data_IF_379464098503
#
_entry.id   IF_379464098503
#
_cell.length_a   1.000
_cell.length_b   1.000
_cell.length_c   1.000
_cell.angle_alpha   90.00
_cell.angle_beta   90.00
_cell.angle_gamma   90.00
#
_symmetry.space_group_name_H-M   'P 1'
#
loop_
_entity.id
_entity.type
_entity.pdbx_description
1 polymer ?
#
# COMPACT_ATOMS: atom_id res chain seq x y z
N UNK A 1 19.70 21.03 23.55
CA UNK A 1 19.88 19.72 23.19
C UNK A 1 20.33 20.37 22.02
N UNK A 2 21.23 19.18 21.40
CA UNK A 2 21.85 19.80 19.73
C UNK A 2 20.73 19.06 18.99
N UNK A 3 20.81 20.13 17.66
CA UNK A 3 19.52 19.79 16.74
C UNK A 3 19.73 19.06 16.05
N UNK A 4 18.43 17.97 15.95
CA UNK A 4 18.91 17.01 15.21
C UNK A 4 19.35 16.67 13.62
N UNK A 5 19.91 16.56 12.75
CA UNK A 5 20.04 16.53 11.67
C UNK A 5 18.70 16.08 10.82
N UNK A 6 18.36 17.04 9.94
CA UNK A 6 17.26 16.57 9.23
C UNK A 6 17.08 15.07 8.36
N UNK A 7 15.91 14.09 8.74
CA UNK A 7 16.19 12.83 7.71
C UNK A 7 16.20 13.20 6.82
N UNK A 8 16.73 12.03 5.93
CA UNK A 8 16.63 12.39 4.24
C UNK A 8 15.96 10.99 4.12
N UNK A 9 14.80 11.64 3.22
CA UNK A 9 13.73 10.51 2.84
C UNK A 9 14.06 10.10 1.33
N UNK A 10 13.89 9.06 0.58
CA UNK A 10 14.00 8.79 -0.91
C UNK A 10 12.39 8.48 -0.53
N UNK A 11 11.53 8.98 -1.36
CA UNK A 11 10.05 9.33 -2.27
C UNK A 11 9.88 8.37 -3.85
N UNK A 12 9.59 6.93 -3.83
CA UNK A 12 9.53 6.62 -5.03
C UNK A 12 8.58 7.37 -5.92
N UNK A 13 9.09 6.86 -7.37
CA UNK A 13 8.06 7.55 -8.00
C UNK A 13 7.95 6.98 -9.20
N UNK A 14 6.79 6.55 -9.87
CA UNK A 14 6.36 5.19 -10.67
C UNK A 14 6.52 5.85 -12.31
N UNK A 15 7.38 4.66 -12.75
CA UNK A 15 8.16 4.29 -13.98
C UNK A 15 6.94 4.89 -15.27
N UNK A 16 8.30 5.32 -15.78
CA UNK A 16 7.62 6.12 -17.42
C UNK A 16 7.35 5.23 -18.45
N UNK A 17 6.64 6.23 -19.17
CA UNK A 17 6.09 5.25 -20.67
C UNK A 17 4.97 4.00 -20.59
N UNK A 18 4.22 4.20 -19.41
CA UNK A 18 2.97 3.60 -19.67
C UNK A 18 2.27 4.29 -20.61
N UNK A 19 1.73 2.82 -21.10
CA UNK A 19 0.89 3.36 -22.51
C UNK A 19 -0.93 4.14 -22.37
N UNK A 20 -0.81 5.47 -23.29
CA UNK A 20 -1.58 6.30 -22.77
C UNK A 20 -2.83 6.02 -22.50
N UNK A 21 -4.11 6.34 -21.84
CA UNK A 21 -4.85 5.96 -22.01
C UNK A 21 -5.36 4.73 -20.85
N UNK A 22 -4.63 4.19 -20.93
CA UNK A 22 -4.71 2.53 -19.68
C UNK A 22 -4.56 2.91 -18.49
N UNK A 23 -5.11 1.63 -17.47
CA UNK A 23 -4.82 1.64 -16.17
C UNK A 23 -3.98 2.15 -15.39
N UNK A 24 -3.08 1.61 -16.45
CA UNK A 24 -1.51 1.51 -15.48
C UNK A 24 -1.15 3.26 -15.34
N UNK A 25 -1.25 3.70 -16.89
CA UNK A 25 -1.01 5.29 -17.14
C UNK A 25 -1.72 6.17 -16.29
N UNK A 26 -3.06 5.94 -15.87
CA UNK A 26 -3.72 6.78 -14.88
C UNK A 26 -3.01 6.56 -13.40
N UNK A 27 -2.97 5.24 -12.74
CA UNK A 27 -2.32 5.09 -11.98
C UNK A 27 -1.30 5.46 -11.50
N UNK A 28 -0.56 5.78 -12.50
CA UNK A 28 1.03 5.72 -12.18
C UNK A 28 1.46 7.46 -12.10
N UNK A 29 0.09 8.35 -13.52
CA UNK A 29 -0.25 9.88 -13.38
C UNK A 29 -0.96 10.04 -11.39
N UNK A 30 -1.50 9.35 -11.17
CA UNK A 30 -2.01 9.67 -9.54
C UNK A 30 -0.70 9.20 -8.94
N UNK A 31 0.04 8.29 -8.88
CA UNK A 31 1.21 8.30 -7.68
C UNK A 31 2.36 8.79 -8.05
N UNK A 32 2.32 9.67 -9.03
CA UNK A 32 2.95 10.88 -9.58
C UNK A 32 3.03 12.08 -8.61
N UNK A 33 1.81 12.65 -8.53
CA UNK A 33 1.31 13.76 -7.97
C UNK A 33 0.92 13.39 -6.58
N UNK A 34 1.06 11.97 -6.12
CA UNK A 34 1.02 11.67 -4.33
C UNK A 34 2.48 11.98 -4.03
N UNK A 35 3.39 11.06 -4.72
CA UNK A 35 4.45 11.39 -4.70
C UNK A 35 5.30 12.72 -4.25
N UNK A 36 4.77 13.66 -5.42
CA UNK A 36 5.12 15.08 -5.30
C UNK A 36 4.41 15.75 -4.12
N UNK A 37 3.11 15.70 -3.90
CA UNK A 37 2.69 16.22 -2.69
C UNK A 37 2.87 15.58 -1.55
N UNK A 38 3.28 14.23 -1.42
CA UNK A 38 4.10 13.89 -0.05
C UNK A 38 5.18 14.56 -0.08
N UNK A 39 6.11 14.23 -0.87
CA UNK A 39 7.71 15.30 -0.80
C UNK A 39 7.66 16.42 -0.34
N UNK A 40 6.94 17.61 -0.19
CA UNK A 40 6.67 18.37 -0.19
C UNK A 40 6.09 18.65 1.31
N UNK A 41 5.21 18.01 1.78
CA UNK A 41 4.65 17.51 3.49
C UNK A 41 6.02 17.15 4.03
N UNK A 42 6.14 16.16 3.63
CA UNK A 42 7.64 15.57 4.15
C UNK A 42 9.14 16.76 4.63
N UNK A 43 9.66 17.58 3.89
CA UNK A 43 9.99 18.67 3.47
C UNK A 43 9.30 20.01 4.27
N UNK A 44 8.46 20.13 4.51
CA UNK A 44 7.79 21.05 5.54
C UNK A 44 7.65 20.49 7.08
N UNK A 45 8.20 19.33 7.27
CA UNK A 45 8.11 18.70 8.51
C UNK A 45 9.43 18.62 9.00
N UNK A 46 10.64 19.32 7.45
CA UNK A 46 11.95 19.55 8.06
C UNK A 46 13.04 17.81 8.01
N UNK A 47 11.98 16.88 6.74
CA UNK A 47 12.98 16.46 5.97
C UNK A 47 13.97 17.08 4.59
N UNK A 48 14.75 16.39 4.51
CA UNK A 48 15.49 16.51 3.23
C UNK A 48 15.09 15.26 2.45
N UNK A 49 14.49 15.88 1.33
CA UNK A 49 13.43 14.59 0.22
C UNK A 49 14.55 14.48 -1.07
N UNK A 50 14.83 13.35 -1.20
CA UNK A 50 15.05 13.05 -2.83
C UNK A 50 14.23 12.32 -3.32
N UNK A 51 14.10 11.98 -4.48
CA UNK A 51 13.19 11.58 -5.36
C UNK A 51 13.98 10.08 -5.28
N UNK A 52 13.17 8.52 -5.79
CA UNK A 52 14.30 7.81 -5.85
C UNK A 52 12.65 7.08 -7.19
N UNK A 53 13.28 7.21 -8.57
CA UNK A 53 13.02 6.90 -9.86
C UNK A 53 12.89 5.21 -9.82
N UNK A 54 11.30 4.97 -10.16
CA UNK A 54 11.23 3.21 -10.37
C UNK A 54 12.26 2.71 -11.13
N UNK A 55 12.80 1.76 -11.42
CA UNK A 55 13.78 1.00 -12.40
C UNK A 55 13.34 -0.36 -13.04
N UNK A 56 12.90 -0.52 -14.37
CA UNK A 56 12.98 -1.63 -14.84
C UNK A 56 14.42 -2.58 -14.75
N UNK A 57 14.10 -4.00 -14.23
CA UNK A 57 15.13 -4.75 -13.97
C UNK A 57 16.01 -5.12 -15.27
N UNK A 58 17.53 -5.22 -15.28
CA UNK A 58 18.10 -5.59 -16.45
C UNK A 58 17.56 -6.61 -17.13
N UNK A 59 17.08 -7.06 -18.34
CA UNK A 59 16.89 -8.25 -19.10
C UNK A 59 16.96 -9.61 -18.39
N UNK A 60 16.16 -10.33 -18.20
CA UNK A 60 16.49 -11.73 -17.75
C UNK A 60 16.73 -11.73 -15.91
N UNK A 61 17.00 -10.63 -14.94
CA UNK A 61 17.20 -10.06 -13.68
C UNK A 61 15.33 -9.97 -13.50
N UNK A 62 15.26 -10.63 -12.12
CA UNK A 62 14.40 -10.41 -11.00
C UNK A 62 14.65 -8.63 -10.87
N UNK A 63 13.94 -8.13 -10.58
CA UNK A 63 14.03 -6.38 -9.42
C UNK A 63 14.34 -6.93 -8.14
N UNK A 64 14.98 -6.32 -7.33
CA UNK A 64 15.19 -6.48 -5.80
C UNK A 64 15.55 -5.39 -5.36
N UNK A 65 14.19 -5.07 -4.40
CA UNK A 65 14.45 -3.71 -3.86
C UNK A 65 15.60 -3.58 -2.99
N UNK A 66 16.33 -4.42 -2.26
CA UNK A 66 17.07 -3.92 -1.42
C UNK A 66 18.29 -3.23 -1.91
N UNK A 67 18.69 -4.02 -2.82
CA UNK A 67 20.21 -3.69 -3.49
C UNK A 67 19.74 -1.68 -4.39
N UNK A 68 18.87 -2.11 -5.35
CA UNK A 68 18.08 -1.24 -5.67
C UNK A 68 18.14 0.22 -4.46
N UNK A 69 17.38 -0.10 -3.43
CA UNK A 69 17.15 1.33 -2.62
C UNK A 69 18.44 1.63 -1.66
N UNK A 70 19.74 0.24 -1.41
CA UNK A 70 20.58 0.32 -0.86
C UNK A 70 22.19 1.18 -1.44
N UNK A 71 21.46 1.10 -2.58
CA UNK A 71 22.77 1.92 -3.92
C UNK A 71 22.11 3.60 -4.19
N UNK A 72 20.84 3.97 -3.89
CA UNK A 72 20.27 5.43 -4.17
C UNK A 72 21.07 5.94 -2.77
N UNK A 73 20.66 5.28 -1.37
CA UNK A 73 20.38 5.68 -0.24
C UNK A 73 22.25 5.66 -0.13
N UNK A 74 22.84 4.96 -0.45
CA UNK A 74 24.78 5.36 -0.31
C UNK A 74 25.15 6.28 -1.38
N UNK A 75 24.04 6.77 -2.30
CA UNK A 75 24.46 7.76 -3.29
C UNK A 75 24.08 9.38 -2.87
N UNK A 76 23.16 8.87 -1.97
CA UNK A 76 22.33 10.31 -1.47
C UNK A 76 22.62 10.44 -0.32
N UNK A 77 23.44 9.76 0.44
CA UNK A 77 24.73 10.27 1.62
C UNK A 77 25.62 10.54 1.44
N UNK A 78 26.42 10.02 0.34
CA UNK A 78 27.49 10.90 -0.64
C UNK A 78 27.71 12.01 -1.27
N UNK A 79 26.19 12.48 -1.41
CA UNK A 79 25.72 13.82 -1.62
C UNK A 79 25.09 14.73 -0.84
N UNK A 80 25.02 14.38 0.55
CA UNK A 80 24.49 15.24 1.66
C UNK A 80 25.43 16.11 2.20
N UNK A 81 25.37 17.17 2.20
CA UNK A 81 25.44 18.13 2.56
C UNK A 81 25.45 18.13 4.22
N UNK A 82 26.46 17.76 5.43
CA UNK A 82 26.86 17.64 6.54
C UNK A 82 26.29 16.17 7.08
N UNK A 83 26.35 16.03 8.28
CA UNK A 83 26.15 14.77 9.39
C UNK A 83 24.45 14.78 8.99
N UNK A 84 24.16 12.98 8.20
CA UNK A 84 23.12 12.67 8.39
C UNK A 84 23.15 11.22 8.78
N UNK A 85 22.49 11.37 9.77
CA UNK A 85 22.20 10.13 11.26
C UNK A 85 20.56 9.28 10.94
N UNK A 86 19.52 9.61 9.54
CA UNK A 86 18.42 9.10 9.98
C UNK A 86 18.02 9.27 8.57
N UNK A 87 17.65 7.64 7.86
CA UNK A 87 17.54 7.95 6.15
C UNK A 87 16.28 7.27 6.09
N UNK A 88 15.08 7.19 5.10
CA UNK A 88 13.63 7.25 4.82
C UNK A 88 13.36 6.04 3.54
N UNK A 89 12.81 5.71 3.35
CA UNK A 89 11.78 4.96 2.38
C UNK A 89 10.54 5.15 2.29
N UNK A 90 9.84 6.05 1.33
CA UNK A 90 9.18 6.11 1.05
C UNK A 90 7.95 5.30 -0.23
N UNK A 91 7.16 4.61 -0.53
CA UNK A 91 6.36 4.58 -1.98
C UNK A 91 5.90 5.89 -2.39
N UNK A 92 5.21 5.99 -3.76
CA UNK A 92 4.81 6.72 -3.89
C UNK A 92 2.71 6.96 -3.75
N UNK A 93 2.67 6.04 -3.36
CA UNK A 93 1.53 5.82 -3.37
C UNK A 93 1.01 5.85 -1.79
N UNK A 94 1.86 5.80 -0.93
CA UNK A 94 1.89 5.24 0.21
C UNK A 94 1.65 6.62 1.12
N UNK A 95 0.79 6.79 2.10
CA UNK A 95 0.79 7.36 3.36
C UNK A 95 -0.16 8.87 2.90
N UNK A 96 -0.58 8.74 1.42
CA UNK A 96 -1.15 9.79 0.95
C UNK A 96 -2.02 10.82 2.12
N UNK A 97 -2.89 9.31 2.51
CA UNK A 97 -3.97 10.08 3.66
C UNK A 97 -3.59 10.41 5.46
N UNK A 98 -2.03 9.69 5.62
CA UNK A 98 -1.70 10.03 7.08
C UNK A 98 -1.28 11.51 7.48
N UNK A 99 -2.01 11.32 8.63
CA UNK A 99 -1.76 13.19 9.14
C UNK A 99 -0.24 13.60 9.37
N UNK A 100 -0.06 14.78 9.89
CA UNK A 100 0.82 15.49 9.64
C UNK A 100 2.12 14.85 10.86
N UNK A 101 1.19 14.63 12.32
CA UNK A 101 1.21 14.07 13.67
C UNK A 101 2.08 12.97 13.40
N UNK A 102 1.56 11.60 12.49
CA UNK A 102 1.64 10.86 12.78
C UNK A 102 2.49 10.54 11.42
N UNK A 103 3.40 11.48 10.48
CA UNK A 103 4.44 11.73 9.11
C UNK A 103 5.52 12.10 10.60
N UNK A 104 4.93 13.16 11.95
CA UNK A 104 6.68 13.41 12.36
C UNK A 104 6.58 12.31 13.14
N UNK A 105 5.66 11.15 13.44
CA UNK A 105 6.16 10.04 13.93
C UNK A 105 7.16 9.36 13.28
N UNK A 106 6.68 9.23 11.77
CA UNK A 106 7.78 8.24 11.08
C UNK A 106 8.93 8.96 10.73
N UNK A 107 8.93 10.25 11.18
CA UNK A 107 10.39 10.97 10.92
C UNK A 107 10.99 11.17 11.76
N UNK A 108 10.59 10.15 13.29
CA UNK A 108 11.50 10.70 14.10
C UNK A 108 11.57 9.48 14.86
N UNK A 109 12.46 8.50 14.13
CA UNK A 109 12.85 7.16 14.74
C UNK A 109 13.95 7.53 16.03
N UNK A 110 14.55 6.65 17.24
CA UNK A 110 15.47 7.04 17.91
C UNK A 110 16.70 6.31 17.10
N UNK A 111 17.96 6.74 17.72
CA UNK A 111 19.35 5.71 17.53
C UNK A 111 18.87 4.53 17.46
N UNK A 112 19.15 3.77 16.78
CA UNK A 112 18.70 2.15 16.90
C UNK A 112 17.65 1.71 16.62
N UNK A 113 16.83 3.14 15.81
CA UNK A 113 15.18 2.64 15.92
C UNK A 113 14.89 2.14 14.46
N UNK A 114 13.88 1.25 13.76
CA UNK A 114 12.77 1.91 12.74
C UNK A 114 11.66 1.96 13.38
N UNK A 115 11.03 2.69 12.68
CA UNK A 115 9.94 3.09 11.90
C UNK A 115 9.30 2.68 10.67
N UNK A 116 8.10 2.28 10.88
CA UNK A 116 7.22 1.51 9.47
C UNK A 116 5.71 1.74 9.45
N UNK A 117 5.64 2.03 8.74
CA UNK A 117 4.13 2.12 8.56
C UNK A 117 3.40 1.04 8.64
N UNK A 118 3.97 -0.52 8.52
CA UNK A 118 3.19 -1.66 8.90
C UNK A 118 4.45 -2.50 8.65
N UNK A 119 4.64 -3.37 10.06
CA UNK A 119 4.99 -4.51 10.66
C UNK A 119 5.87 -5.68 9.39
N UNK A 120 4.50 -5.94 8.27
CA UNK A 120 4.25 -7.32 8.09
C UNK A 120 4.40 -6.81 6.21
N UNK A 121 4.40 -5.61 5.91
CA UNK A 121 4.16 -5.40 4.48
C UNK A 121 4.36 -3.80 4.71
N UNK A 122 5.41 -3.32 4.28
CA UNK A 122 5.88 -2.34 4.88
C UNK A 122 5.89 -1.10 3.43
N UNK A 123 5.12 -0.47 3.43
CA UNK A 123 5.57 1.10 2.10
C UNK A 123 6.32 2.06 2.45
N UNK A 124 6.60 2.07 3.73
CA UNK A 124 7.14 3.29 4.34
C UNK A 124 8.19 2.77 5.45
N UNK A 125 9.12 2.59 5.27
CA UNK A 125 10.46 2.96 6.65
C UNK A 125 11.54 3.95 6.66
N UNK A 126 11.67 4.17 7.93
CA UNK A 126 12.79 5.16 8.28
C UNK A 126 13.06 4.81 9.44
N UNK A 127 14.76 4.90 9.18
CA UNK A 127 15.75 4.42 10.40
C UNK A 127 16.97 5.20 10.76
N UNK A 128 17.15 5.03 11.68
CA UNK A 128 18.13 6.13 12.66
C UNK A 128 19.51 5.24 12.99
N UNK A 129 20.42 6.06 13.52
CA UNK A 129 22.15 5.07 13.74
C UNK A 129 22.75 4.45 13.50
N UNK A 130 22.99 3.88 13.18
CA UNK A 130 24.10 3.03 12.23
C UNK A 130 23.90 2.57 10.54
N UNK A 131 24.00 3.54 9.74
CA UNK A 131 23.25 3.24 8.71
C UNK A 131 23.62 2.66 7.54
N UNK A 132 25.20 2.26 8.36
CA UNK A 132 26.10 1.13 7.50
C UNK A 132 25.18 -0.10 7.60
N UNK A 133 25.04 -0.55 8.80
CA UNK A 133 24.72 -1.42 9.19
C UNK A 133 23.18 -2.00 8.68
N UNK A 134 22.59 -0.88 8.61
CA UNK A 134 20.71 -0.85 8.48
C UNK A 134 20.91 -1.05 6.63
N UNK A 135 21.47 -0.25 6.15
CA UNK A 135 21.87 -0.64 4.91
C UNK A 135 22.39 -1.70 4.59
N UNK A 136 23.57 -2.65 5.00
CA UNK A 136 23.79 -3.90 4.64
C UNK A 136 22.57 -5.24 4.98
N UNK A 137 21.78 -4.91 5.92
CA UNK A 137 20.76 -5.80 6.15
C UNK A 137 19.77 -5.60 5.33
N UNK A 138 19.53 -4.10 4.79
CA UNK A 138 18.60 -4.22 3.76
C UNK A 138 18.60 -4.77 2.45
N UNK A 139 19.96 -4.95 1.88
CA UNK A 139 20.46 -5.03 0.61
C UNK A 139 20.02 -6.72 0.54
N UNK A 140 19.43 -7.73 1.70
CA UNK A 140 19.49 -8.54 0.94
C UNK A 140 17.70 -9.07 1.66
N UNK A 141 17.23 -7.68 1.31
CA UNK A 141 15.52 -7.61 0.82
C UNK A 141 15.16 -7.64 -0.35
N UNK A 142 14.34 -8.78 -0.85
CA UNK A 142 14.23 -8.62 -2.34
C UNK A 142 12.82 -7.89 -2.51
N UNK A 143 11.76 -7.61 -1.59
CA UNK A 143 11.01 -6.77 -1.38
C UNK A 143 11.02 -5.58 -0.38
N UNK A 144 10.45 -4.93 -0.03
CA UNK A 144 10.46 -3.72 1.47
C UNK A 144 9.67 -4.03 2.25
N UNK A 145 8.15 -4.75 1.78
CA UNK A 145 7.60 -5.81 2.86
C UNK A 145 8.58 -6.49 4.07
N UNK A 146 10.03 -6.78 3.80
CA UNK A 146 10.90 -7.24 4.90
C UNK A 146 11.52 -6.52 5.39
N UNK A 147 11.12 -5.00 4.93
CA UNK A 147 12.54 -4.36 5.56
C UNK A 147 12.52 -4.56 7.19
N UNK A 148 11.33 -3.62 7.55
CA UNK A 148 11.37 -3.96 9.10
C UNK A 148 11.59 -4.95 9.72
N UNK A 149 11.32 -6.11 9.77
CA UNK A 149 11.75 -7.18 10.13
C UNK A 149 13.07 -7.81 10.18
N UNK A 150 13.86 -7.53 8.84
CA UNK A 150 15.08 -7.43 8.70
C UNK A 150 16.13 -6.59 9.52
N UNK A 151 15.98 -5.59 9.79
CA UNK A 151 16.33 -4.70 10.60
C UNK A 151 16.42 -4.81 11.99
N UNK A 152 14.86 -5.28 12.35
CA UNK A 152 14.84 -5.66 13.86
C UNK A 152 15.49 -7.00 13.84
N UNK A 153 15.54 -8.24 12.71
CA UNK A 153 16.31 -8.94 13.62
C UNK A 153 18.21 -8.75 13.72
N UNK A 154 18.60 -8.09 13.24
CA UNK A 154 19.74 -7.37 12.96
C UNK A 154 19.76 -6.34 14.20
N UNK A 155 18.75 -6.39 14.88
CA UNK A 155 19.03 -5.78 16.43
C UNK A 155 18.12 -4.16 16.50
N UNK A 156 17.84 -3.86 15.47
CA UNK A 156 17.23 -1.99 15.52
C UNK A 156 15.71 -2.28 16.13
N UNK A 157 15.31 -1.37 17.37
CA UNK A 157 14.34 -1.29 17.70
C UNK A 157 13.35 -1.58 16.74
N UNK A 158 11.79 -1.52 16.56
CA UNK A 158 10.80 -1.75 16.36
C UNK A 158 9.71 -0.41 16.39
N UNK A 159 9.32 0.45 15.55
CA UNK A 159 7.95 0.94 15.96
C UNK A 159 7.12 0.80 14.96
N UNK A 160 5.87 0.74 14.93
CA UNK A 160 4.59 0.55 14.34
C UNK A 160 4.07 1.35 14.18
N UNK A 161 3.49 1.80 12.64
CA UNK A 161 1.92 2.95 12.76
C UNK A 161 0.72 2.24 12.31
N UNK A 162 0.76 0.95 11.92
CA UNK A 162 -0.05 0.26 11.43
C UNK A 162 -1.46 0.20 12.71
N UNK A 163 -1.64 0.90 13.51
CA UNK A 163 -2.32 1.17 14.04
C UNK A 163 -3.53 2.52 13.78
N UNK A 164 -2.39 3.25 13.73
CA UNK A 164 -2.44 4.56 12.72
C UNK A 164 -3.56 4.89 12.13
N UNK A 165 -4.78 5.43 11.83
CA UNK A 165 -5.59 5.73 10.56
C UNK A 165 -4.77 6.15 9.55
N UNK A 166 -5.32 5.31 8.70
CA UNK A 166 -4.55 5.65 6.84
C UNK A 166 -3.27 5.24 7.17
N UNK A 167 -2.42 5.20 7.82
CA UNK A 167 -0.73 4.49 7.53
C UNK A 167 -0.54 3.43 6.67
N UNK A 168 -1.97 2.79 6.50
CA UNK A 168 -1.76 1.26 5.37
C UNK A 168 -2.50 1.71 4.38
N UNK A 169 -3.09 2.90 3.76
CA UNK A 169 -3.99 2.73 2.90
C UNK A 169 -2.63 3.56 1.98
N UNK A 170 -2.69 2.34 0.58
CA UNK A 170 -1.68 2.45 -0.53
C UNK A 170 -2.36 2.63 -1.74
N UNK A 171 -2.08 3.55 -3.03
CA UNK A 171 -2.62 3.42 -4.31
C UNK A 171 -2.25 2.43 -5.13
N UNK A 172 -2.01 1.65 -5.38
CA UNK A 172 -1.41 0.88 -6.45
C UNK A 172 -2.37 1.14 -8.14
N UNK A 173 -3.67 1.36 -8.10
CA UNK A 173 -5.01 0.86 -9.08
C UNK A 173 -5.18 1.61 -9.42
N UNK A 174 -6.59 2.12 -10.39
CA UNK A 174 -7.62 2.98 -10.52
C UNK A 174 -8.62 3.04 -9.56
N UNK A 175 -8.50 1.81 -8.96
CA UNK A 175 -9.59 1.37 -7.94
C UNK A 175 -9.53 2.01 -7.01
N UNK A 176 -8.26 2.34 -6.08
CA UNK A 176 -7.81 2.80 -4.97
C UNK A 176 -7.37 4.00 -5.54
N UNK A 177 -7.41 5.07 -6.54
CA UNK A 177 -7.81 6.23 -7.06
C UNK A 177 -9.40 6.29 -7.02
N UNK A 178 -10.18 5.59 -6.63
CA UNK A 178 -11.41 6.06 -6.73
C UNK A 178 -11.72 5.63 -5.16
N UNK A 179 -11.38 4.91 -4.33
CA UNK A 179 -11.36 4.95 -3.10
C UNK A 179 -10.68 6.20 -2.50
N UNK A 180 -9.53 6.28 -2.70
CA UNK A 180 -9.13 7.94 -2.61
C UNK A 180 -9.78 9.09 -3.08
N UNK A 181 -10.46 9.55 -4.31
CA UNK A 181 -11.53 10.17 -4.56
C UNK A 181 -12.68 10.43 -3.33
N UNK A 182 -13.12 8.89 -2.88
CA UNK A 182 -14.47 8.86 -2.24
C UNK A 182 -14.21 9.55 -0.82
N UNK A 183 -13.34 9.49 -0.33
CA UNK A 183 -12.16 9.30 1.08
C UNK A 183 -12.11 11.31 1.03
N UNK A 184 -11.65 11.79 -0.10
CA UNK A 184 -11.98 12.99 -0.20
C UNK A 184 -13.30 14.24 0.35
N UNK A 185 -14.23 12.87 0.35
CA UNK A 185 -15.53 13.72 0.68
C UNK A 185 -16.19 12.57 1.76
N UNK A 186 -16.06 12.14 2.44
CA UNK A 186 -16.26 11.86 3.70
C UNK A 186 -15.60 13.13 4.96
N UNK A 187 -17.02 13.15 5.79
CA UNK A 187 -17.11 14.31 6.90
C UNK A 187 -16.25 14.22 8.05
N UNK A 188 -15.73 14.73 8.89
CA UNK A 188 -14.57 14.48 9.83
C UNK A 188 -13.37 14.02 10.03
N UNK A 189 -12.60 14.18 10.42
CA UNK A 189 -10.81 13.95 10.65
C UNK A 189 -10.01 13.54 9.81
N UNK A 190 -9.91 12.94 8.93
CA UNK A 190 -8.71 12.99 7.74
C UNK A 190 -8.79 12.83 6.38
N UNK A 191 -8.53 13.54 5.43
CA UNK A 191 -7.98 12.93 4.17
C UNK A 191 -8.49 14.38 3.60
N UNK A 192 -8.95 15.71 3.35
CA UNK A 192 -9.50 16.72 2.70
C UNK A 192 -7.88 17.65 3.05
N UNK A 193 -6.95 17.64 4.20
CA UNK A 193 -6.32 18.72 4.45
C UNK A 193 -4.91 17.84 4.01
N UNK A 194 -4.94 17.02 3.75
CA UNK A 194 -3.35 16.25 3.55
C UNK A 194 -3.48 16.18 2.10
N UNK A 195 -4.69 16.01 0.80
CA UNK A 195 -4.12 15.89 -0.72
C UNK A 195 -4.05 17.13 -1.07
N UNK A 196 -3.54 18.23 -1.98
CA UNK A 196 -3.19 19.10 -2.14
C UNK A 196 -4.29 19.37 -3.03
N UNK A 197 -4.64 20.28 -4.44
CA UNK A 197 -5.36 21.18 -4.93
C UNK A 197 -5.25 20.50 -6.14
N UNK A 198 -4.06 20.01 -6.43
CA UNK A 198 -3.59 19.13 -7.82
C UNK A 198 -4.36 17.54 -7.76
N UNK A 199 -3.69 17.24 -6.77
CA UNK A 199 -4.09 15.74 -6.46
C UNK A 199 -5.61 15.68 -6.65
N UNK A 200 -6.58 16.35 -5.73
CA UNK A 200 -7.81 16.39 -5.97
C UNK A 200 -8.67 17.04 -7.39
N UNK A 201 -7.92 17.96 -7.86
CA UNK A 201 -8.43 17.98 -9.34
C UNK A 201 -8.00 17.12 -10.41
N UNK A 202 -6.65 16.47 -10.28
CA UNK A 202 -6.86 15.18 -11.02
C UNK A 202 -7.70 13.87 -10.77
N UNK A 203 -8.37 13.55 -9.15
CA UNK A 203 -9.22 12.66 -8.87
C UNK A 203 -10.57 12.69 -9.73
N UNK A 204 -10.88 13.94 -9.66
CA UNK A 204 -12.29 14.39 -10.46
C UNK A 204 -12.38 14.38 -11.74
N UNK A 205 -10.83 15.10 -12.62
CA UNK A 205 -10.44 15.02 -14.03
C UNK A 205 -10.44 13.51 -14.72
N UNK A 206 -9.46 12.97 -13.53
CA UNK A 206 -9.29 11.54 -14.49
C UNK A 206 -10.63 10.95 -15.00
N UNK A 207 -10.21 9.88 -16.31
CA UNK A 207 -11.24 9.06 -17.32
C UNK A 207 -10.46 7.74 -17.11
N UNK A 208 -10.95 6.79 -16.80
CA UNK A 208 -11.13 5.29 -16.82
C UNK A 208 -10.50 5.05 -18.70
N UNK A 209 -9.74 4.28 -19.13
CA UNK A 209 -10.17 3.26 -20.48
C UNK A 209 -11.95 3.58 -20.19
N UNK A 210 -12.43 4.00 -21.66
CA UNK A 210 -13.87 3.72 -22.15
C UNK A 210 -14.39 5.24 -21.66
N UNK A 211 -13.91 6.01 -20.68
CA UNK A 211 -14.39 7.29 -20.78
C UNK A 211 -14.85 7.57 -19.29
N UNK A 212 -14.98 6.65 -18.25
CA UNK A 212 -16.02 6.71 -16.84
C UNK A 212 -14.92 7.47 -16.03
N UNK A 213 -15.82 7.86 -15.36
CA UNK A 213 -14.83 8.77 -14.17
C UNK A 213 -14.60 7.64 -12.87
N UNK A 214 -13.76 7.77 -12.24
CA UNK A 214 -12.84 6.96 -11.06
C UNK A 214 -14.11 6.89 -9.90
N UNK A 215 -14.82 5.86 -10.16
CA UNK A 215 -15.83 5.22 -9.15
C UNK A 215 -15.98 4.20 -8.73
N UNK A 216 -16.16 4.39 -7.20
CA UNK A 216 -15.99 2.29 -6.79
C UNK A 216 -17.26 1.78 -7.61
N UNK A 217 -17.46 1.08 -8.35
CA UNK A 217 -18.37 0.18 -8.89
C UNK A 217 -19.01 -0.39 -7.92
N UNK A 218 -20.46 -0.34 -8.31
CA UNK A 218 -21.73 -0.70 -7.17
C UNK A 218 -21.65 -0.37 -5.58
N UNK A 219 -20.92 0.80 -5.49
CA UNK A 219 -20.95 1.68 -4.09
C UNK A 219 -22.31 2.00 -3.64
N UNK A 220 -23.39 2.30 -4.15
CA UNK A 220 -24.40 2.93 -3.77
C UNK A 220 -25.70 1.49 -3.20
N UNK A 221 -25.37 0.27 -4.08
CA UNK A 221 -26.12 -0.71 -4.07
C UNK A 221 -25.40 -1.65 -2.78
N UNK A 222 -24.53 -1.38 -2.75
CA UNK A 222 -23.66 -2.16 -1.50
C UNK A 222 -24.54 -1.47 -0.54
N UNK A 223 -24.75 0.23 -0.40
CA UNK A 223 -24.99 0.62 0.83
C UNK A 223 -26.41 0.74 0.90
N UNK A 224 -27.23 0.11 0.24
CA UNK A 224 -28.54 -0.17 0.40
C UNK A 224 -28.86 -1.46 0.88
N UNK A 225 -27.95 -2.83 1.05
CA UNK A 225 -27.98 -3.97 1.18
C UNK A 225 -27.20 -3.58 2.67
N UNK A 226 -26.24 -2.39 3.45
CA UNK A 226 -25.82 -2.37 4.58
C UNK A 226 -26.74 -1.98 5.89
N UNK A 227 -27.91 -1.17 4.41
CA UNK A 227 -29.12 -0.55 5.54
C UNK A 227 -30.44 -1.59 5.69
N UNK A 228 -29.71 -2.60 5.07
CA UNK A 228 -31.58 -3.21 5.22
C UNK A 228 -30.71 -4.36 6.45
N UNK A 229 -31.86 -4.46 7.19
CA UNK A 229 -31.96 -5.48 8.78
C UNK A 229 -32.66 -7.15 7.86
N UNK A 230 -32.68 -7.26 7.05
CA UNK A 230 -32.98 -8.42 6.48
C UNK A 230 -32.11 -9.31 5.36
N UNK A 231 -31.56 -7.87 4.90
CA UNK A 231 -30.41 -8.30 4.01
C UNK A 231 -29.03 -9.31 4.57
N UNK A 232 -28.17 -9.91 3.80
CA UNK A 232 -27.16 -10.29 4.18
C UNK A 232 -25.64 -9.86 2.96
N UNK A 233 -24.77 -9.57 3.90
CA UNK A 233 -23.40 -8.86 2.87
C UNK A 233 -22.58 -9.80 3.59
N UNK A 234 -21.62 -10.69 2.15
CA UNK A 234 -21.01 -11.35 2.22
C UNK A 234 -19.38 -10.37 2.26
N UNK A 235 -18.23 -10.84 2.89
CA UNK A 235 -17.06 -10.10 2.68
C UNK A 235 -15.84 -11.33 2.74
N UNK A 236 -14.88 -10.74 1.72
CA UNK A 236 -14.31 -12.14 1.72
C UNK A 236 -12.96 -12.04 1.12
N UNK A 237 -11.89 -13.00 1.69
CA UNK A 237 -10.19 -12.30 0.74
C UNK A 237 -9.66 -11.69 2.70
N UNK A 238 -8.88 -10.74 2.53
CA UNK A 238 -8.18 -10.34 3.50
C UNK A 238 -9.01 -9.37 4.21
N UNK A 239 -9.55 -9.75 5.70
CA UNK A 239 -10.74 -8.66 6.46
C UNK A 239 -9.54 -8.54 7.48
N UNK A 240 -9.34 -7.07 7.41
CA UNK A 240 -8.79 -6.44 8.95
C UNK A 240 -9.83 -7.70 9.83
N UNK A 241 -9.15 -7.24 11.37
CA UNK A 241 -10.40 -7.53 12.41
C UNK A 241 -10.85 -6.27 12.31
N UNK A 242 -10.74 -4.90 12.29
CA UNK A 242 -10.84 -3.78 12.87
C UNK A 242 -12.99 -3.62 11.46
N UNK A 243 -12.32 -3.76 9.96
CA UNK A 243 -13.09 -3.62 9.35
C UNK A 243 -13.98 -4.09 9.66
N UNK A 244 -14.04 -5.90 9.95
CA UNK A 244 -14.96 -6.86 10.56
C UNK A 244 -15.53 -6.24 11.77
N UNK A 245 -15.44 -5.44 12.81
CA UNK A 245 -15.34 -4.77 14.30
C UNK A 245 -16.64 -4.09 13.30
N UNK A 246 -16.36 -3.14 12.49
CA UNK A 246 -17.02 -1.80 11.96
C UNK A 246 -17.99 -2.15 11.31
N UNK A 247 -18.31 -3.66 10.50
CA UNK A 247 -19.16 -3.78 9.45
C UNK A 247 -20.50 -4.67 10.45
N UNK A 248 -20.17 -5.10 11.45
CA UNK A 248 -20.88 -5.64 12.85
C UNK A 248 -21.36 -4.80 13.46
N UNK A 249 -20.71 -3.48 13.42
CA UNK A 249 -21.05 -2.52 14.85
C UNK A 249 -21.95 -1.14 13.65
N UNK A 250 -21.64 -1.05 12.62
CA UNK A 250 -22.00 0.07 11.57
C UNK A 250 -22.83 -0.36 10.68
N UNK A 251 -23.50 -1.50 10.32
CA UNK A 251 -24.54 -1.78 9.58
C UNK A 251 -25.45 -2.58 10.04
N UNK A 252 -27.02 -2.65 9.63
CA UNK A 252 -28.16 -3.28 9.87
C UNK A 252 -28.34 -4.52 9.62
N UNK A 253 -27.19 -5.04 8.25
CA UNK A 253 -27.90 -6.21 7.95
C UNK A 253 -27.08 -7.36 8.64
N UNK A 254 -27.31 -8.73 7.97
CA UNK A 254 -26.40 -10.07 8.73
C UNK A 254 -24.75 -9.97 7.83
N UNK A 255 -24.04 -10.14 8.06
CA UNK A 255 -22.42 -9.91 7.91
C UNK A 255 -22.07 -11.98 7.75
N UNK A 256 -21.44 -11.62 6.75
CA UNK A 256 -20.89 -13.11 6.59
C UNK A 256 -19.42 -12.70 6.07
N UNK A 257 -18.30 -13.53 6.94
CA UNK A 257 -17.15 -13.38 6.31
C UNK A 257 -16.01 -14.60 5.89
N UNK A 258 -15.86 -14.22 5.29
CA UNK A 258 -14.70 -15.69 4.58
C UNK A 258 -13.62 -15.12 4.77
N UNK A 259 -12.57 -15.04 5.95
CA UNK A 259 -11.22 -14.41 6.42
C UNK A 259 -10.20 -15.25 5.49
N UNK A 260 -9.35 -14.93 4.80
CA UNK A 260 -8.07 -15.56 4.15
C UNK A 260 -6.82 -14.63 4.20
N UNK A 261 -5.51 -15.36 4.39
CA UNK A 261 -4.51 -14.94 4.47
C UNK A 261 -4.21 -13.49 4.52
N UNK A 262 -4.21 -13.72 6.27
CA UNK A 262 -3.97 -12.28 6.59
C UNK A 262 -2.49 -11.78 7.20
N UNK A 263 -1.64 -11.51 5.72
CA UNK A 263 -0.33 -11.16 5.29
C UNK A 263 0.47 -12.17 4.56
N UNK A 264 -0.28 -12.78 3.13
CA UNK A 264 0.24 -13.37 2.31
C UNK A 264 1.86 -13.50 1.90
N UNK A 265 2.88 -12.45 2.22
CA UNK A 265 4.25 -12.00 1.61
C UNK A 265 4.90 -12.09 3.00
N UNK A 266 4.52 -11.93 4.23
CA UNK A 266 4.93 -12.32 5.69
C UNK A 266 4.41 -13.70 6.13
N UNK A 267 4.40 -14.89 5.22
CA UNK A 267 4.08 -16.06 5.78
C UNK A 267 6.12 -16.29 6.20
N UNK A 268 5.97 -17.04 7.20
CA UNK A 268 7.52 -17.53 7.47
C UNK A 268 8.42 -18.63 6.98
N UNK A 269 7.51 -18.89 5.90
CA UNK A 269 8.72 -19.67 4.83
C UNK A 269 8.56 -18.90 3.37
N UNK A 270 9.69 -18.34 3.01
CA UNK A 270 9.57 -17.50 1.50
C UNK A 270 9.08 -18.74 0.66
N UNK A 271 8.28 -19.53 0.95
CA UNK A 271 7.88 -20.32 -0.48
C UNK A 271 6.76 -21.37 -0.02
N UNK A 272 5.89 -20.80 0.92
CA UNK A 272 4.85 -21.05 1.49
C UNK A 272 3.60 -20.21 0.41
N UNK A 273 3.04 -21.43 -0.95
CA UNK A 273 2.08 -20.95 -1.60
C UNK A 273 0.65 -20.34 -1.08
N UNK A 274 0.73 -19.14 -1.32
CA UNK A 274 -0.78 -18.81 -0.99
C UNK A 274 -2.06 -19.52 -0.81
N UNK A 275 -2.88 -20.24 0.05
CA UNK A 275 -3.66 -21.02 0.05
C UNK A 275 -5.46 -19.70 0.19
N UNK A 276 -6.49 -20.86 -1.06
CA UNK A 276 -7.60 -19.99 -1.40
C UNK A 276 -8.18 -21.17 -1.09
N UNK A 277 -9.14 -21.30 -0.41
CA UNK A 277 -10.73 -21.49 -0.67
C UNK A 277 -11.79 -21.96 -1.75
N UNK A 278 -11.56 -20.25 -1.95
CA UNK A 278 -12.43 -19.87 -3.56
C UNK A 278 -11.36 -20.08 -4.88
N UNK A 279 -9.45 -19.83 -4.48
CA UNK A 279 -9.49 -20.91 -5.39
C UNK A 279 -9.87 -22.10 -5.65
N UNK A 280 -9.71 -22.78 -4.67
CA UNK A 280 -9.94 -24.45 -4.46
C UNK A 280 -11.21 -24.98 -5.10
N UNK A 281 -12.36 -23.82 -4.95
CA UNK A 281 -13.40 -24.23 -5.60
C UNK A 281 -13.29 -23.69 -7.14
N UNK A 282 -13.01 -22.49 -7.69
CA UNK A 282 -13.08 -22.18 -8.79
C UNK A 282 -12.43 -23.22 -9.81
N UNK A 283 -11.28 -23.79 -9.13
CA UNK A 283 -10.58 -24.83 -9.50
C UNK A 283 -10.83 -26.17 -10.31
N UNK A 284 -12.12 -26.26 -8.92
CA UNK A 284 -12.97 -27.26 -9.74
C UNK A 284 -13.96 -27.02 -10.05
N UNK A 285 -14.37 -25.70 -10.36
CA UNK A 285 -15.25 -25.31 -10.73
C UNK A 285 -15.38 -24.44 -12.35
N UNK A 286 -15.93 -23.09 -12.75
CA UNK A 286 -15.61 -22.36 -13.35
C UNK A 286 -16.03 -20.67 -12.36
N UNK A 287 -15.17 -19.95 -12.70
CA UNK A 287 -15.57 -18.22 -12.40
C UNK A 287 -16.85 -17.83 -12.39
N UNK A 288 -17.55 -18.64 -13.56
CA UNK A 288 -18.76 -17.82 -13.28
C UNK A 288 -19.77 -18.88 -12.43
N UNK A 289 -19.79 -20.20 -11.66
CA UNK A 289 -19.69 -20.91 -10.84
C UNK A 289 -19.50 -20.43 -9.39
N UNK A 290 -18.09 -19.80 -9.15
CA UNK A 290 -18.00 -19.11 -7.70
C UNK A 290 -18.31 -18.20 -8.08
N UNK A 291 -19.10 -17.16 -8.80
CA UNK A 291 -19.56 -16.20 -8.70
C UNK A 291 -21.32 -16.48 -8.40
N UNK A 292 -21.92 -17.30 -8.87
CA UNK A 292 -23.11 -17.52 -8.70
C UNK A 292 -23.34 -17.94 -7.43
N UNK A 293 -22.34 -19.33 -6.86
CA UNK A 293 -22.19 -19.67 -5.23
C UNK A 293 -22.12 -18.47 -4.68
N UNK A 294 -21.05 -17.36 -4.91
CA UNK A 294 -21.00 -16.46 -3.97
C UNK A 294 -22.41 -15.61 -3.99
N UNK A 295 -23.07 -14.86 -4.65
CA UNK A 295 -24.17 -14.93 -4.87
C UNK A 295 -25.59 -15.63 -4.05
N UNK A 296 -25.36 -16.52 -3.91
CA UNK A 296 -26.59 -17.42 -3.19
C UNK A 296 -26.18 -16.89 -1.48
N UNK A 297 -24.89 -17.03 -1.08
CA UNK A 297 -24.61 -16.54 0.22
C UNK A 297 -25.10 -14.95 0.76
N UNK A 298 -25.08 -14.41 0.04
CA UNK A 298 -26.16 -12.81 0.28
C UNK A 298 -26.08 -12.10 -0.66
N UNK A 299 -26.97 -10.77 -0.51
CA UNK A 299 -27.62 -9.97 -1.50
C UNK A 299 -26.46 -9.05 -1.88
N UNK A 300 -25.21 -8.91 -1.18
CA UNK A 300 -24.23 -8.39 -1.13
C UNK A 300 -22.91 -9.12 -1.24
N UNK A 301 -21.55 -8.80 -2.44
CA UNK A 301 -20.31 -9.41 -2.18
C UNK A 301 -19.20 -8.29 -2.33
N UNK A 302 -18.32 -8.35 -1.30
CA UNK A 302 -16.92 -7.59 -1.17
C UNK A 302 -16.24 -8.51 -1.28
N UNK A 303 -15.27 -8.79 -2.23
CA UNK A 303 -14.17 -9.85 -2.32
C UNK A 303 -12.86 -9.27 -2.53
N UNK A 304 -12.05 -9.29 -1.13
CA UNK A 304 -10.64 -9.20 -1.84
C UNK A 304 -10.05 -10.28 -2.34
N UNK A 305 -10.27 -9.87 -3.94
CA UNK A 305 -9.62 -11.06 -5.22
C UNK A 305 -7.99 -11.42 -5.02
N UNK A 306 -7.27 -10.38 -3.99
CA UNK A 306 -5.86 -10.76 -3.98
C UNK A 306 -5.62 -12.20 -3.83
N UNK A 307 -6.26 -12.84 -2.98
CA UNK A 307 -5.75 -14.09 -2.34
C UNK A 307 -6.29 -15.20 -3.33
N UNK A 308 -7.82 -15.17 -4.06
CA UNK A 308 -8.09 -15.82 -4.65
C UNK A 308 -7.29 -16.07 -5.98
N UNK A 309 -6.89 -15.04 -6.85
CA UNK A 309 -5.72 -14.42 -7.21
C UNK A 309 -4.01 -14.76 -6.52
N UNK A 310 -3.48 -14.85 -5.66
CA UNK A 310 -2.47 -15.09 -5.14
C UNK A 310 -1.87 -16.66 -4.93
N UNK A 311 -3.40 -17.65 -4.87
CA UNK A 311 -3.30 -19.38 -4.99
C UNK A 311 -3.29 -19.58 -6.46
N UNK A 312 -3.96 -19.15 -7.27
CA UNK A 312 -3.88 -19.75 -8.44
C UNK A 312 -2.41 -19.62 -9.31
N UNK A 313 -2.21 -19.01 -9.61
CA UNK A 313 -0.69 -18.59 -10.02
C UNK A 313 0.17 -19.16 -9.01
N UNK A 314 0.20 -19.63 -7.87
CA UNK A 314 1.03 -20.24 -7.03
C UNK A 314 1.95 -19.20 -6.41
N UNK A 315 1.51 -17.33 -6.55
CA UNK A 315 2.47 -16.72 -5.91
C UNK A 315 1.81 -15.24 -5.42
N UNK A 316 3.10 -15.08 -4.43
CA UNK A 316 2.43 -13.26 -3.51
C UNK A 316 2.69 -12.44 -3.73
N UNK A 317 3.72 -12.38 -5.09
CA UNK A 317 4.41 -11.69 -5.87
C UNK A 317 3.24 -11.58 -6.96
N UNK A 318 2.84 -9.58 -6.77
CA UNK A 318 1.79 -9.55 -7.60
C UNK A 318 2.03 -9.13 -9.27
N UNK A 319 4.01 -9.37 -9.55
CA UNK A 319 4.19 -9.55 -10.98
C UNK A 319 3.75 -10.62 -12.02
N UNK A 320 3.34 -11.78 -10.76
CA UNK A 320 2.35 -12.76 -11.57
C UNK A 320 0.81 -12.45 -11.56
N UNK A 321 0.51 -11.33 -11.53
CA UNK A 321 -1.08 -11.33 -11.28
C UNK A 321 -1.66 -9.94 -11.84
N UNK A 322 -2.78 -9.91 -13.14
CA UNK A 322 -2.77 -11.13 -13.72
C UNK A 322 -2.17 -11.57 -14.83
N UNK A 323 -2.37 -12.02 -15.93
CA UNK A 323 -2.27 -12.39 -16.95
C UNK A 323 -2.05 -11.22 -17.95
N UNK A 324 -1.29 -10.68 -18.44
CA UNK A 324 -1.45 -9.21 -19.70
C UNK A 324 -3.26 -9.32 -20.05
N UNK A 325 -3.50 -8.37 -19.96
CA UNK A 325 -5.20 -8.47 -20.52
C UNK A 325 -5.00 -8.75 -21.97
N UNK A 326 -5.25 -9.70 -22.39
CA UNK A 326 -5.83 -9.93 -23.86
C UNK A 326 -6.98 -9.15 -24.32
#
# INVERSE_FOLDING_TARGET
MPERPAPLILVTTPPEGQPFGSHAAIAADGQRLLAGSLSHRLGRLGAAVAPLPAVAPAAGEAFHWGRWFSAAARTALAGADGRIDTIGYVGGGALCLLADDALVSLLSPIPGEVVANNRFSADAVVIAGDLDRALEALEACETDNAAARRLNDVGFAWRDLGVTPWSRFDVDTTLDLALLRLATRLPETVSRAALDASVRGYLEMARLPGGGALEVPHLARLGEVMRDRRAELVVAGRVPLSTWQTLETETSCRVRCLVEERGMRSARDPGSQPRSILAALMARSSPAELIDELSRLGDGVVLDTRVLMAAMAGSSDTSSWPPEEE
#
